data_IF_672137928014
#
_entry.id   IF_672137928014
#
_cell.length_a   1.000
_cell.length_b   1.000
_cell.length_c   1.000
_cell.angle_alpha   90.00
_cell.angle_beta   90.00
_cell.angle_gamma   90.00
#
_symmetry.space_group_name_H-M   'P 1'
#
loop_
_entity.id
_entity.type
_entity.pdbx_description
1 polymer ?
#
# COMPACT_ATOMS: atom_id res chain seq x y z
N UNK A 1 10.75 16.80 -6.98
CA UNK A 1 11.72 15.96 -6.48
C UNK A 1 11.18 14.81 -5.81
N UNK A 2 10.61 14.96 -4.74
CA UNK A 2 9.51 13.99 -3.98
C UNK A 2 8.26 13.45 -5.58
N UNK A 3 7.45 13.95 -5.77
CA UNK A 3 6.59 13.20 -6.80
C UNK A 3 7.32 12.62 -7.92
N UNK A 4 8.83 12.84 -8.22
CA UNK A 4 9.45 12.03 -9.77
C UNK A 4 9.71 11.18 -8.79
N UNK A 5 10.35 10.79 -7.73
CA UNK A 5 10.36 9.67 -7.55
C UNK A 5 9.73 8.81 -7.25
N UNK A 6 8.91 9.21 -6.53
CA UNK A 6 7.05 8.12 -6.62
C UNK A 6 6.76 8.16 -7.71
N UNK A 7 6.80 8.82 -8.78
CA UNK A 7 5.87 8.48 -10.40
C UNK A 7 7.03 7.52 -10.71
N UNK A 8 8.15 7.44 -10.91
CA UNK A 8 8.91 6.30 -10.97
C UNK A 8 9.21 5.09 -10.28
N UNK A 9 9.05 5.11 -9.00
CA UNK A 9 8.59 3.80 -8.75
C UNK A 9 7.02 3.52 -8.72
N UNK A 10 6.01 4.01 -8.86
CA UNK A 10 4.70 3.56 -9.19
C UNK A 10 4.95 3.23 -10.53
N UNK A 11 5.48 3.76 -11.45
CA UNK A 11 5.73 3.62 -12.59
C UNK A 11 6.74 2.08 -13.01
N UNK A 12 7.50 2.34 -12.82
CA UNK A 12 8.61 0.83 -12.43
C UNK A 12 8.40 -0.45 -12.28
N UNK A 13 7.02 -0.37 -11.31
CA UNK A 13 6.75 -2.18 -10.79
C UNK A 13 5.93 -2.62 -11.75
N UNK A 14 4.97 -1.60 -12.42
CA UNK A 14 3.97 -2.21 -13.49
C UNK A 14 4.35 -2.34 -15.04
N UNK A 15 5.67 -1.59 -15.15
CA UNK A 15 6.60 -1.63 -16.69
C UNK A 15 6.92 -3.34 -16.06
N UNK A 16 7.47 -3.74 -14.74
CA UNK A 16 7.88 -4.82 -15.20
C UNK A 16 7.01 -6.13 -14.55
N UNK A 17 6.22 -5.50 -14.38
CA UNK A 17 4.94 -6.73 -14.63
C UNK A 17 4.53 -6.86 -15.80
N UNK A 18 4.37 -5.95 -16.70
CA UNK A 18 4.07 -5.95 -17.83
C UNK A 18 4.81 -6.60 -18.69
N UNK A 19 6.65 -6.50 -18.55
CA UNK A 19 7.36 -7.08 -18.99
C UNK A 19 7.57 -8.58 -18.97
N UNK A 20 7.03 -9.30 -17.74
CA UNK A 20 6.56 -9.96 -17.48
C UNK A 20 5.32 -11.02 -17.69
N UNK A 21 4.38 -10.35 -18.71
CA UNK A 21 3.18 -10.85 -19.26
C UNK A 21 2.22 -10.39 -18.54
N UNK A 22 2.39 -9.59 -17.72
CA UNK A 22 1.05 -8.65 -16.89
C UNK A 22 0.31 -8.04 -17.84
N UNK A 23 -0.88 -7.83 -17.94
CA UNK A 23 -1.88 -7.21 -18.79
C UNK A 23 -1.63 -5.68 -19.12
N UNK A 24 -1.37 -4.96 -20.47
CA UNK A 24 -0.75 -4.02 -20.37
C UNK A 24 -1.97 -2.68 -20.17
N UNK A 25 -3.15 -3.20 -19.50
CA UNK A 25 -4.00 -1.64 -18.93
C UNK A 25 -3.45 -1.85 -17.75
N UNK A 26 -2.94 -2.69 -17.15
CA UNK A 26 -1.91 -2.06 -15.99
C UNK A 26 -1.17 -1.07 -16.16
N UNK A 27 -1.11 -0.70 -16.88
CA UNK A 27 -0.15 1.05 -17.30
C UNK A 27 -0.96 1.71 -17.36
N UNK A 28 -2.40 2.09 -17.65
CA UNK A 28 -3.18 3.00 -17.70
C UNK A 28 -3.59 3.37 -16.45
N UNK A 29 -3.56 2.24 -15.35
CA UNK A 29 -3.21 2.46 -14.17
C UNK A 29 -2.44 4.02 -13.26
N UNK A 30 -1.59 4.15 -14.44
CA UNK A 30 -0.26 4.77 -13.95
C UNK A 30 -0.59 6.62 -14.14
N UNK A 31 -1.71 6.73 -14.89
CA UNK A 31 -1.54 8.13 -15.52
C UNK A 31 -3.52 8.45 -14.55
N UNK A 32 -3.96 7.45 -14.55
CA UNK A 32 -5.17 7.42 -13.22
C UNK A 32 -4.79 7.78 -11.95
N UNK A 33 -3.78 7.26 -11.59
CA UNK A 33 -3.05 7.38 -9.93
C UNK A 33 -2.78 8.45 -9.94
N UNK A 34 -1.76 8.90 -10.60
CA UNK A 34 -0.52 10.08 -10.68
C UNK A 34 -1.41 11.32 -11.77
N UNK A 35 -2.02 11.74 -12.25
CA UNK A 35 -2.36 12.58 -12.89
C UNK A 35 -3.46 13.97 -11.80
N UNK A 36 -4.21 13.29 -11.38
CA UNK A 36 -4.41 13.99 -10.09
C UNK A 36 -3.45 14.15 -8.85
N UNK A 37 -2.75 13.22 -8.25
CA UNK A 37 -1.36 13.91 -7.61
C UNK A 37 -0.68 14.80 -8.67
N UNK A 38 -0.30 15.13 -9.67
CA UNK A 38 0.49 16.34 -9.91
C UNK A 38 -0.05 17.22 -9.96
N UNK A 39 -2.07 17.53 -10.27
CA UNK A 39 -2.43 18.19 -10.42
C UNK A 39 -2.97 18.85 -9.17
N UNK A 40 -3.01 18.21 -7.86
CA UNK A 40 -3.12 18.45 -6.80
C UNK A 40 -1.63 18.90 -5.73
N UNK A 41 -0.51 18.92 -6.34
CA UNK A 41 0.48 19.24 -6.02
C UNK A 41 1.13 21.09 -6.79
N UNK A 42 0.47 20.94 -8.09
CA UNK A 42 0.40 22.23 -8.47
C UNK A 42 -0.36 23.24 -7.84
N UNK A 43 -1.38 22.59 -7.41
CA UNK A 43 -2.49 23.65 -7.24
C UNK A 43 -1.79 24.54 -5.64
N UNK A 44 -1.38 23.48 -5.28
CA UNK A 44 -0.56 23.65 -3.60
C UNK A 44 0.64 24.50 -4.26
N UNK A 45 1.68 24.45 -4.87
CA UNK A 45 2.89 25.41 -5.25
C UNK A 45 2.16 26.51 -6.18
N UNK A 46 0.70 26.75 -6.69
CA UNK A 46 0.51 28.16 -6.90
C UNK A 46 -0.22 28.87 -5.82
N UNK A 47 -0.76 28.15 -4.67
CA UNK A 47 -1.56 28.92 -3.75
C UNK A 47 -0.48 29.40 -3.13
N UNK A 48 0.94 28.47 -2.99
CA UNK A 48 1.44 29.34 -1.59
C UNK A 48 2.67 30.08 -2.34
N UNK A 49 3.00 30.09 -3.66
CA UNK A 49 3.91 31.47 -4.44
C UNK A 49 2.68 32.54 -3.94
N UNK A 50 1.26 32.66 -4.37
CA UNK A 50 0.47 33.81 -4.17
C UNK A 50 0.39 34.06 -2.62
N UNK A 51 0.70 32.91 -2.26
CA UNK A 51 0.71 33.63 -0.10
C UNK A 51 1.92 34.37 0.08
N UNK A 52 2.87 33.90 -0.45
CA UNK A 52 4.22 34.05 -0.01
C UNK A 52 4.35 35.73 -0.95
N UNK A 53 3.68 36.08 -2.21
CA UNK A 53 3.52 37.36 -2.74
C UNK A 53 2.81 38.31 -2.32
N UNK A 54 1.75 37.80 -1.63
CA UNK A 54 0.77 38.19 -0.89
C UNK A 54 1.18 39.28 0.41
N UNK A 55 1.94 38.26 1.60
CA UNK A 55 2.24 38.22 3.02
C UNK A 55 3.79 38.70 2.90
N UNK A 56 4.47 38.83 1.83
CA UNK A 56 5.97 39.27 2.32
C UNK A 56 6.94 38.72 2.88
N UNK A 57 6.21 37.20 3.22
CA UNK A 57 6.51 36.44 4.60
C UNK A 57 6.78 35.08 4.13
N UNK A 58 8.11 34.55 4.00
CA UNK A 58 8.13 32.94 3.09
C UNK A 58 8.14 31.86 4.50
N UNK A 59 6.76 31.26 4.59
CA UNK A 59 5.97 30.36 5.14
C UNK A 59 7.85 29.40 5.11
N UNK A 60 8.25 28.96 6.93
CA UNK A 60 9.06 28.23 7.14
C UNK A 60 8.87 26.89 7.41
N UNK A 61 7.18 26.97 7.57
CA UNK A 61 6.91 25.33 8.51
C UNK A 61 6.56 24.82 7.33
N UNK A 62 6.97 23.24 6.79
CA UNK A 62 6.43 22.48 5.62
C UNK A 62 5.34 21.29 6.81
N UNK A 63 4.30 21.72 5.98
CA UNK A 63 2.89 20.86 6.90
C UNK A 63 2.75 19.58 6.03
N UNK A 64 1.94 18.93 6.76
CA UNK A 64 2.03 17.82 6.19
C UNK A 64 1.21 17.26 4.51
N UNK A 65 0.61 18.13 4.28
CA UNK A 65 0.31 18.32 2.99
C UNK A 65 1.64 18.44 2.20
N UNK A 66 2.32 19.71 2.53
CA UNK A 66 3.87 19.42 1.29
C UNK A 66 4.93 17.62 1.33
N UNK A 67 4.73 16.94 2.56
CA UNK A 67 5.18 15.93 2.50
C UNK A 67 4.67 14.78 1.87
N UNK A 68 3.35 14.99 1.29
CA UNK A 68 2.58 14.25 0.56
C UNK A 68 2.30 12.99 1.01
N UNK A 69 2.69 12.80 2.34
CA UNK A 69 2.42 11.15 3.05
C UNK A 69 0.87 10.94 3.03
N UNK A 70 -0.51 12.01 2.48
CA UNK A 70 -1.86 11.59 2.16
C UNK A 70 -2.03 11.46 1.06
N UNK A 71 -1.11 10.91 -0.04
CA UNK A 71 -1.54 10.70 -1.33
C UNK A 71 -1.94 9.04 -1.21
N UNK A 72 -3.21 9.19 -1.25
CA UNK A 72 -4.31 7.86 -1.73
C UNK A 72 -4.80 7.57 -3.09
N UNK A 73 -4.71 6.55 -3.61
CA UNK A 73 -5.56 5.80 -4.46
C UNK A 73 -6.61 5.01 -4.59
N UNK A 74 -7.51 5.83 -3.72
CA UNK A 74 -8.70 5.24 -3.32
C UNK A 74 -9.90 4.84 -4.36
N UNK A 75 -9.66 5.77 -5.73
CA UNK A 75 -10.35 5.79 -6.67
C UNK A 75 -9.85 5.00 -7.90
N UNK A 76 -8.95 4.64 -7.23
CA UNK A 76 -8.01 3.74 -8.25
C UNK A 76 -8.96 2.10 -9.26
N UNK A 77 -8.50 1.90 -10.31
CA UNK A 77 -8.90 0.23 -10.53
C UNK A 77 -8.20 -0.79 -9.80
N UNK A 78 -7.10 -0.36 -9.56
CA UNK A 78 -6.32 -1.52 -8.13
C UNK A 78 -6.79 -1.57 -7.03
N UNK A 79 -7.90 -0.59 -6.12
CA UNK A 79 -8.09 -0.26 -4.97
C UNK A 79 -9.34 -0.98 -5.23
N UNK A 80 -9.22 -2.28 -4.37
CA UNK A 80 -10.82 -2.98 -3.81
C UNK A 80 -10.69 -3.15 -2.54
N UNK A 81 -11.81 -3.14 -1.93
CA UNK A 81 -11.99 -3.76 -0.16
C UNK A 81 -13.43 -3.77 -0.45
N UNK A 82 -13.76 -4.69 1.02
CA UNK A 82 -14.88 -5.19 1.19
C UNK A 82 -15.51 -4.17 2.73
N UNK A 83 -15.10 -3.76 2.84
CA UNK A 83 -14.73 -2.02 3.77
C UNK A 83 -16.02 -0.82 3.19
N UNK A 84 -16.43 -0.39 4.35
CA UNK A 84 -17.30 0.58 4.46
C UNK A 84 -16.35 2.10 4.40
N UNK A 85 -17.15 2.93 3.35
CA UNK A 85 -15.78 4.16 3.16
C UNK A 85 -15.88 5.24 4.09
N UNK A 86 -16.31 4.71 5.49
CA UNK A 86 -16.05 5.51 6.59
C UNK A 86 -15.10 4.69 7.36
N UNK A 87 -14.56 3.73 6.67
CA UNK A 87 -13.22 2.76 7.57
C UNK A 87 -11.90 3.61 7.54
N UNK A 88 -11.26 3.85 8.54
CA UNK A 88 -10.03 4.19 8.83
C UNK A 88 -8.84 4.25 7.94
N UNK A 89 -8.69 2.98 7.14
CA UNK A 89 -7.86 2.54 6.36
C UNK A 89 -8.60 2.16 5.40
N UNK A 90 -8.34 2.10 3.97
CA UNK A 90 -8.96 1.72 2.51
C UNK A 90 -7.98 1.13 1.78
N UNK A 91 -8.34 0.22 0.50
CA UNK A 91 -7.54 0.01 -0.38
C UNK A 91 -7.07 1.40 -1.26
N UNK A 92 -6.41 1.25 -1.93
CA UNK A 92 -5.50 2.14 -2.51
C UNK A 92 -4.89 3.64 -1.34
N UNK A 93 -4.93 3.21 -0.31
CA UNK A 93 -3.85 3.95 0.83
C UNK A 93 -2.77 3.43 1.03
N UNK A 94 -1.92 4.40 1.16
CA UNK A 94 -0.75 3.76 1.92
C UNK A 94 -0.41 2.78 2.55
N UNK A 95 -0.31 1.64 3.03
CA UNK A 95 0.14 0.69 3.92
C UNK A 95 1.06 1.43 5.38
N UNK A 96 0.47 1.69 6.10
CA UNK A 96 0.84 1.69 7.37
C UNK A 96 2.04 1.12 7.94
N UNK A 97 2.82 1.89 8.38
CA UNK A 97 4.01 1.29 8.87
C UNK A 97 4.08 0.39 10.59
N UNK A 98 4.09 -0.15 10.96
CA UNK A 98 4.34 -1.19 11.84
C UNK A 98 5.99 -1.64 12.52
N UNK A 99 6.05 -0.75 13.59
CA UNK A 99 7.24 -1.58 14.45
C UNK A 99 6.92 -2.61 15.55
N UNK A 100 8.85 -2.83 15.56
CA UNK A 100 8.02 -3.44 16.75
C UNK A 100 7.62 -5.38 16.67
N UNK A 101 7.70 -5.64 15.28
CA UNK A 101 7.17 -6.95 14.66
C UNK A 101 7.89 -8.43 14.98
N UNK A 102 7.56 -9.44 15.69
CA UNK A 102 8.66 -9.66 16.08
C UNK A 102 8.54 -11.41 15.03
N UNK A 103 9.55 -11.77 14.41
CA UNK A 103 9.89 -12.88 13.98
C UNK A 103 10.85 -13.74 14.23
N UNK A 104 10.90 -14.89 13.79
CA UNK A 104 11.94 -16.09 13.68
C UNK A 104 13.32 -15.53 13.84
N UNK A 105 13.18 -14.39 13.30
CA UNK A 105 14.85 -13.87 12.77
C UNK A 105 15.19 -12.82 13.45
N UNK A 106 14.06 -12.51 14.87
CA UNK A 106 14.00 -11.20 15.97
C UNK A 106 13.10 -10.35 15.09
N UNK A 107 13.20 -8.77 15.72
CA UNK A 107 12.73 -7.82 15.46
C UNK A 107 12.58 -7.01 14.18
N UNK A 108 11.49 -6.65 13.93
CA UNK A 108 11.12 -5.49 11.94
C UNK A 108 10.25 -4.65 12.39
N UNK A 109 10.40 -4.08 10.83
CA UNK A 109 9.13 -3.16 10.96
C UNK A 109 8.40 -3.84 9.76
N UNK A 110 7.69 -3.74 9.75
CA UNK A 110 6.44 -3.82 8.63
C UNK A 110 6.87 -3.83 6.99
N UNK A 111 7.34 -2.04 6.98
CA UNK A 111 8.67 -2.06 5.82
C UNK A 111 9.62 -2.51 5.68
N UNK A 112 10.51 -3.13 6.21
CA UNK A 112 11.24 -3.61 6.12
C UNK A 112 10.57 -5.56 5.25
N UNK A 113 10.15 -5.64 5.68
CA UNK A 113 9.27 -6.97 5.36
C UNK A 113 8.33 -6.87 3.59
N UNK A 114 7.81 -5.39 3.04
CA UNK A 114 7.37 -5.12 2.36
C UNK A 114 8.06 -4.63 1.01
N UNK A 115 9.44 -4.68 1.53
CA UNK A 115 10.31 -3.89 0.88
C UNK A 115 10.68 -5.22 -0.19
N UNK A 116 10.66 -4.29 -1.52
CA UNK A 116 10.92 -5.43 -2.43
C UNK A 116 10.07 -4.94 -4.36
N UNK A 117 10.04 -5.91 -4.97
CA UNK A 117 9.08 -6.27 -6.07
C UNK A 117 8.07 -7.14 -5.97
N UNK A 118 7.71 -7.28 -4.98
CA UNK A 118 6.77 -8.80 -4.54
C UNK A 118 5.62 -7.78 -4.40
N UNK A 119 4.57 -8.59 -4.30
CA UNK A 119 3.14 -8.36 -3.44
C UNK A 119 3.17 -8.97 -2.03
N UNK A 120 2.96 -8.31 -0.94
CA UNK A 120 2.79 -8.79 0.10
C UNK A 120 1.79 -9.00 0.43
N UNK A 121 0.91 -10.41 0.89
CA UNK A 121 -0.25 -10.32 1.83
C UNK A 121 0.04 -10.86 3.21
N UNK A 122 -0.67 -9.84 4.03
CA UNK A 122 -1.05 -10.09 5.22
C UNK A 122 -2.36 -11.17 5.79
N UNK A 123 -2.16 -12.15 6.17
CA UNK A 123 -3.14 -12.64 6.42
C UNK A 123 -3.09 -12.65 8.14
N UNK A 124 -4.11 -11.83 8.90
CA UNK A 124 -4.71 -11.96 9.99
C UNK A 124 -5.56 -13.43 10.27
N UNK A 125 -5.05 -14.18 11.27
CA UNK A 125 -5.60 -15.78 11.98
C UNK A 125 -6.28 -16.34 10.87
N UNK A 126 -6.45 -16.32 9.65
CA UNK A 126 -5.89 -16.92 8.46
C UNK A 126 -5.22 -17.53 7.96
N UNK A 127 -4.53 -18.90 7.69
CA UNK A 127 -3.69 -19.60 6.60
C UNK A 127 -4.30 -19.62 4.93
N UNK A 128 -4.37 -18.71 4.35
CA UNK A 128 -4.52 -18.89 3.40
C UNK A 128 -3.62 -20.21 1.91
N UNK A 129 -4.06 -20.85 1.74
CA UNK A 129 -3.71 -21.99 0.50
C UNK A 129 -3.31 -20.94 -0.51
N UNK A 130 -2.50 -20.49 -0.75
CA UNK A 130 -2.66 -19.60 -2.27
C UNK A 130 -1.44 -20.61 -3.12
N UNK A 131 -1.90 -21.13 -3.60
CA UNK A 131 -1.31 -22.18 -4.43
C UNK A 131 0.02 -21.60 -5.88
N UNK A 132 -0.97 -20.46 -6.43
CA UNK A 132 -0.13 -20.16 -7.56
C UNK A 132 -0.42 -18.78 -7.34
N UNK A 133 0.49 -17.85 -8.16
CA UNK A 133 0.59 -16.47 -8.33
C UNK A 133 1.35 -15.99 -9.46
N UNK A 134 0.29 -15.31 -10.60
CA UNK A 134 1.55 -14.87 -11.45
C UNK A 134 2.38 -13.46 -11.36
N UNK A 135 2.36 -13.21 -10.19
CA UNK A 135 3.56 -12.51 -9.55
C UNK A 135 4.33 -12.82 -8.35
N UNK A 136 5.20 -12.48 -7.64
CA UNK A 136 5.97 -12.43 -6.95
C UNK A 136 4.73 -11.77 -5.91
N UNK A 137 4.88 -12.99 -4.50
CA UNK A 137 3.64 -12.89 -3.50
C UNK A 137 4.26 -13.26 -2.41
N UNK A 138 4.73 -12.76 -1.51
CA UNK A 138 5.07 -13.05 -0.12
C UNK A 138 3.75 -12.84 0.81
N UNK A 139 3.54 -14.28 1.36
CA UNK A 139 2.52 -14.10 2.56
C UNK A 139 2.87 -14.09 3.61
N UNK A 140 2.57 -13.35 4.86
CA UNK A 140 3.05 -13.12 5.76
C UNK A 140 1.61 -13.36 6.86
N UNK A 141 1.94 -14.09 8.22
CA UNK A 141 0.88 -14.62 9.24
C UNK A 141 0.83 -13.77 10.25
N UNK A 142 -0.05 -13.27 10.43
CA UNK A 142 0.15 -12.73 11.95
C UNK A 142 -0.90 -13.63 13.01
N UNK A 143 0.85 -14.13 13.98
CA UNK A 143 -0.11 -15.42 14.95
C UNK A 143 1.16 -14.74 16.22
N UNK A 144 0.43 -15.00 17.31
CA UNK A 144 0.76 -15.01 18.68
C UNK A 144 2.15 -15.36 19.18
N UNK A 145 2.65 -16.06 18.78
CA UNK A 145 4.18 -16.91 18.44
C UNK A 145 4.60 -17.43 17.10
N UNK A 146 5.52 -16.98 16.61
CA UNK A 146 6.00 -16.68 15.04
C UNK A 146 6.93 -18.01 15.22
N UNK A 147 6.22 -19.14 14.12
CA UNK A 147 7.43 -20.44 14.98
C UNK A 147 7.71 -20.87 13.25
N UNK A 148 7.13 -20.16 11.81
CA UNK A 148 7.63 -20.45 10.28
C UNK A 148 8.66 -18.66 10.38
N UNK A 149 9.31 -18.97 9.05
CA UNK A 149 10.14 -17.84 8.77
C UNK A 149 8.72 -16.74 8.33
N UNK A 150 7.85 -17.13 7.67
CA UNK A 150 6.46 -16.39 7.23
C UNK A 150 5.63 -15.80 8.77
N UNK A 151 6.26 -15.80 9.53
CA UNK A 151 5.25 -15.87 10.84
C UNK A 151 5.95 -14.45 11.41
N UNK A 152 4.86 -13.50 11.78
CA UNK A 152 4.93 -12.02 11.92
C UNK A 152 3.82 -12.21 13.28
N UNK A 153 4.25 -11.40 14.18
CA UNK A 153 3.84 -11.50 15.90
C UNK A 153 3.76 -10.11 15.97
N UNK A 154 2.32 -9.59 16.16
CA UNK A 154 2.03 -7.85 16.63
C UNK A 154 1.95 -8.49 18.12
N UNK A 155 2.83 -7.90 18.82
CA UNK A 155 3.01 -8.36 20.26
C UNK A 155 2.29 -7.54 20.99
N UNK A 156 2.83 -5.95 20.59
CA UNK A 156 1.93 -4.75 21.20
C UNK A 156 0.61 -4.08 20.24
N UNK A 157 -0.18 -4.96 19.68
CA UNK A 157 -1.09 -4.48 18.78
C UNK A 157 -1.15 -3.36 17.98
N UNK A 158 -0.03 -2.97 17.34
CA UNK A 158 -0.01 -1.90 16.64
C UNK A 158 -0.38 -2.02 15.15
N UNK A 159 0.32 -3.32 14.43
CA UNK A 159 -0.44 -3.68 13.30
C UNK A 159 -1.97 -4.32 13.17
N UNK A 160 -2.25 -4.55 14.10
CA UNK A 160 -4.41 -5.13 14.08
C UNK A 160 -4.28 -3.77 14.56
N UNK A 161 -4.33 -2.70 15.16
CA UNK A 161 -4.87 -1.30 15.16
C UNK A 161 -5.03 -0.68 14.08
N UNK A 162 -3.40 -0.61 13.19
CA UNK A 162 -3.05 0.88 12.12
C UNK A 162 -4.21 -0.17 11.08
N UNK A 163 -4.36 -1.11 10.68
CA UNK A 163 -4.98 -1.95 9.55
C UNK A 163 -6.59 -1.96 9.94
N UNK A 164 -6.93 -1.92 11.00
CA UNK A 164 -8.20 -2.09 11.65
C UNK A 164 -8.71 -3.59 11.20
N UNK A 165 -7.96 -4.29 11.23
CA UNK A 165 -7.75 -5.85 11.40
C UNK A 165 -8.61 -6.93 12.32
N UNK A 166 -9.38 -8.04 11.77
CA UNK A 166 -9.67 -8.86 12.60
C UNK A 166 -9.14 -10.43 12.78
N UNK A 167 -9.59 -11.03 13.11
CA UNK A 167 -9.18 -12.43 13.24
C UNK A 167 -9.24 -12.99 11.96
N UNK A 168 -9.84 -12.69 10.47
CA UNK A 168 -10.09 -12.92 9.53
C UNK A 168 -9.98 -12.15 8.68
N UNK A 169 -9.25 -10.99 8.62
CA UNK A 169 -8.63 -9.86 7.68
C UNK A 169 -7.84 -10.29 6.80
N UNK A 170 -7.94 -10.16 5.60
CA UNK A 170 -6.61 -10.12 4.34
C UNK A 170 -6.66 -8.55 3.46
N UNK A 171 -4.97 -8.61 3.57
CA UNK A 171 -4.47 -7.40 3.14
C UNK A 171 -3.23 -7.38 2.34
N UNK A 172 -3.58 -7.25 0.88
CA UNK A 172 -2.71 -7.46 -0.15
C UNK A 172 -1.94 -6.16 -0.18
N UNK A 173 -1.14 -5.98 -0.11
CA UNK A 173 0.24 -4.36 -0.43
C UNK A 173 1.23 -4.36 -2.09
N UNK A 174 0.73 -3.88 -2.45
CA UNK A 174 1.01 -3.76 -3.86
C UNK A 174 3.30 -3.64 -3.64
N UNK A 175 3.94 -3.76 -4.52
CA UNK A 175 5.31 -3.92 -4.68
C UNK A 175 5.91 -2.05 -3.98
N UNK A 176 4.65 -1.03 -4.63
CA UNK A 176 4.88 0.39 -4.74
C UNK A 176 4.12 0.41 -3.19
N UNK A 177 4.12 -0.02 -2.03
CA UNK A 177 3.76 -0.18 -0.77
C UNK A 177 2.16 0.66 -0.54
N UNK A 178 1.75 0.78 -1.67
CA UNK A 178 -0.18 0.59 -1.41
C UNK A 178 -0.49 -0.80 -1.14
N UNK A 179 -1.63 -0.26 -0.55
CA UNK A 179 -2.80 -1.43 -0.51
C UNK A 179 -3.87 -1.02 -1.97
N UNK A 180 -3.58 -2.68 -2.28
CA UNK A 180 -4.10 -3.44 -3.51
C UNK A 180 -5.56 -3.94 -3.12
N UNK A 181 -5.44 -4.56 -1.87
CA UNK A 181 -7.08 -5.38 -1.61
C UNK A 181 -6.98 -5.62 -0.05
N UNK A 182 -7.88 -4.97 0.62
CA UNK A 182 -8.81 -5.70 1.95
C UNK A 182 -9.94 -6.51 1.82
N UNK A 183 -9.56 -7.33 2.56
CA UNK A 183 -11.47 -8.45 2.89
C UNK A 183 -11.34 -8.52 4.17
N UNK A 184 -11.98 -8.28 4.58
CA UNK A 184 -12.73 -8.30 6.37
C UNK A 184 -12.78 -9.76 6.36
N UNK A 185 -13.86 -10.19 5.45
CA UNK A 185 -14.58 -11.56 5.33
C UNK A 185 -13.52 -12.63 4.91
N UNK A 186 -11.94 -12.13 5.08
CA UNK A 186 -10.82 -13.28 4.20
C UNK A 186 -11.30 -14.05 3.47
N UNK A 187 -12.26 -13.39 2.47
CA UNK A 187 -12.21 -13.71 0.84
C UNK A 187 -11.10 -13.62 0.11
N UNK A 188 -10.56 -15.23 0.08
CA UNK A 188 -8.79 -15.27 -0.31
C UNK A 188 -9.06 -15.59 -1.98
N UNK A 189 -10.48 -15.72 -2.45
CA UNK A 189 -10.57 -15.61 -3.78
C UNK A 189 -10.92 -14.32 -4.91
N UNK A 190 -11.00 -13.53 -3.52
CA UNK A 190 -11.02 -11.84 -4.01
C UNK A 190 -9.38 -11.67 -4.35
N UNK A 191 -8.36 -12.07 -3.28
CA UNK A 191 -7.08 -12.29 -3.73
C UNK A 191 -6.77 -12.58 -4.99
N UNK A 192 -7.02 -14.00 -4.96
CA UNK A 192 -6.30 -14.54 -6.12
C UNK A 192 -6.80 -13.48 -7.93
N UNK A 193 -8.18 -13.61 -7.54
CA UNK A 193 -9.08 -12.45 -8.57
C UNK A 193 -8.30 -11.78 -9.09
N UNK A 194 -7.95 -10.84 -7.92
CA UNK A 194 -7.81 -9.68 -8.03
C UNK A 194 -5.85 -9.75 -8.32
N UNK A 195 -4.99 -10.85 -8.65
CA UNK A 195 -3.97 -11.12 -9.19
C UNK A 195 -3.69 -11.63 -10.72
N UNK A 196 -4.80 -12.23 -10.40
CA UNK A 196 -5.35 -12.73 -12.30
C UNK A 196 -5.82 -11.83 -13.04
N UNK A 197 -6.54 -10.56 -12.67
CA UNK A 197 -7.07 -9.79 -13.12
C UNK A 197 -5.79 -8.83 -14.21
N UNK A 198 -4.90 -8.25 -12.38
CA UNK A 198 -3.59 -8.13 -13.15
C UNK A 198 -2.79 -8.72 -14.06
N UNK A 199 -2.62 -9.95 -13.95
CA UNK A 199 -1.21 -11.24 -14.57
C UNK A 199 -1.82 -11.04 -16.25
#
# INVERSE_FOLDING_TARGET
MNTGIQDAYNLGWKLAAVAKGASPALLDSYEAERRPVAVGVLALSSARLQQAINQKVIPTRRDANTMQLSVGYRGSVLARDDRDETSLLRAGDRAPDATNLMTVQGERRLFDLTRGRHFTLLSFGVQPPLETSPFELRTFHVVKQPTGPDDIADTEGYLASAYGATDCTLVLIRPDGYIALISDAGDISAVSDYLAAIG
#
